data_IF_574420017213
#
_entry.id   IF_574420017213
#
_cell.length_a   1.000
_cell.length_b   1.000
_cell.length_c   1.000
_cell.angle_alpha   90.00
_cell.angle_beta   90.00
_cell.angle_gamma   90.00
#
_symmetry.space_group_name_H-M   'P 1'
#
loop_
_entity.id
_entity.type
_entity.pdbx_description
1 polymer ?
#
# COMPACT_ATOMS: atom_id res chain seq x y z
N UNK A 1 -4.26 -16.01 -11.53
CA UNK A 1 -2.85 -15.26 -11.33
C UNK A 1 -2.13 -16.96 -11.22
N UNK A 2 -2.41 -17.47 -9.84
CA UNK A 2 -1.88 -18.79 -9.12
C UNK A 2 -2.35 -20.18 -9.93
N UNK A 3 -3.29 -20.11 -10.37
CA UNK A 3 -4.42 -21.49 -11.41
C UNK A 3 -3.63 -21.55 -12.68
N UNK A 4 -2.90 -20.14 -13.08
CA UNK A 4 -2.51 -19.65 -14.86
C UNK A 4 -1.84 -20.05 -14.11
N UNK A 5 -0.66 -19.94 -13.77
CA UNK A 5 0.36 -19.99 -13.16
C UNK A 5 0.87 -21.37 -12.76
N UNK A 6 0.28 -22.39 -12.14
CA UNK A 6 0.16 -23.99 -12.25
C UNK A 6 0.33 -24.82 -13.48
N UNK A 7 -0.98 -23.89 -14.19
CA UNK A 7 -1.47 -24.79 -15.50
C UNK A 7 -0.08 -24.91 -16.62
N UNK A 8 0.62 -23.65 -16.69
CA UNK A 8 1.45 -23.16 -17.60
C UNK A 8 2.56 -23.64 -17.45
N UNK A 9 3.36 -23.90 -16.17
CA UNK A 9 4.57 -24.22 -15.92
C UNK A 9 4.73 -25.53 -16.57
N UNK A 10 4.19 -26.87 -16.12
CA UNK A 10 4.71 -27.85 -16.85
C UNK A 10 4.58 -27.87 -18.17
N UNK A 11 4.08 -27.28 -19.13
CA UNK A 11 3.50 -26.94 -20.45
C UNK A 11 4.89 -26.16 -21.07
N UNK A 12 5.15 -25.31 -20.53
CA UNK A 12 6.27 -23.82 -20.94
C UNK A 12 7.42 -24.98 -20.27
N UNK A 13 7.84 -26.01 -19.62
CA UNK A 13 9.23 -26.76 -19.49
C UNK A 13 9.08 -27.76 -20.65
N UNK A 14 8.12 -28.25 -20.79
CA UNK A 14 8.14 -29.14 -22.33
C UNK A 14 8.44 -28.10 -23.66
N UNK A 15 7.69 -27.28 -23.69
CA UNK A 15 7.70 -26.58 -24.80
C UNK A 15 9.33 -25.91 -24.95
N UNK A 16 9.68 -25.46 -23.59
CA UNK A 16 11.28 -25.31 -23.67
C UNK A 16 12.53 -26.04 -24.55
N UNK A 17 12.25 -27.54 -23.52
CA UNK A 17 12.85 -28.87 -24.39
C UNK A 17 12.67 -28.73 -25.73
N UNK A 18 11.35 -28.66 -26.28
CA UNK A 18 11.22 -28.96 -27.56
C UNK A 18 11.67 -27.55 -28.64
N UNK A 19 11.77 -26.38 -28.11
CA UNK A 19 12.02 -25.62 -28.77
C UNK A 19 13.05 -24.77 -28.14
N UNK A 20 14.56 -24.89 -28.83
CA UNK A 20 16.07 -24.53 -28.28
C UNK A 20 15.90 -22.80 -27.54
N UNK A 21 16.09 -22.57 -26.21
CA UNK A 21 16.09 -21.42 -25.36
C UNK A 21 16.02 -19.75 -26.31
N UNK A 22 16.35 -20.08 -27.25
CA UNK A 22 16.71 -18.51 -28.08
C UNK A 22 15.42 -18.48 -29.33
N UNK A 23 15.03 -19.69 -29.74
CA UNK A 23 13.59 -19.78 -30.48
C UNK A 23 12.58 -18.94 -30.20
N UNK A 24 12.30 -17.97 -31.30
CA UNK A 24 11.68 -16.47 -30.85
C UNK A 24 9.89 -17.15 -30.64
N UNK A 25 9.84 -18.52 -31.31
CA UNK A 25 8.69 -18.88 -31.03
C UNK A 25 8.15 -18.91 -29.46
N UNK A 26 9.01 -19.69 -29.03
CA UNK A 26 9.26 -19.74 -27.01
C UNK A 26 9.48 -18.59 -26.46
N UNK A 27 9.72 -17.44 -27.18
CA UNK A 27 10.08 -16.39 -26.66
C UNK A 27 8.64 -15.41 -26.42
N UNK A 28 7.78 -15.43 -27.75
CA UNK A 28 6.48 -14.74 -28.03
C UNK A 28 5.78 -15.37 -26.77
N UNK A 29 5.38 -16.78 -26.67
CA UNK A 29 4.38 -17.38 -26.06
C UNK A 29 4.69 -17.53 -24.28
N UNK A 30 6.50 -17.33 -23.80
CA UNK A 30 6.82 -16.82 -22.60
C UNK A 30 6.41 -15.53 -21.79
N UNK A 31 6.23 -14.79 -23.03
CA UNK A 31 5.98 -13.29 -23.06
C UNK A 31 4.99 -13.23 -22.85
N UNK A 32 4.08 -13.41 -23.81
CA UNK A 32 2.34 -13.22 -23.59
C UNK A 32 1.92 -13.93 -22.09
N UNK A 33 2.29 -15.37 -21.82
CA UNK A 33 2.23 -16.06 -20.99
C UNK A 33 2.63 -15.13 -19.45
N UNK A 34 3.76 -15.00 -19.16
CA UNK A 34 3.93 -14.22 -17.80
C UNK A 34 3.34 -12.43 -18.11
N UNK A 35 3.00 -12.02 -19.50
CA UNK A 35 2.26 -10.62 -19.24
C UNK A 35 0.67 -10.83 -18.57
N UNK A 36 0.38 -11.83 -19.07
CA UNK A 36 -1.20 -11.92 -18.33
C UNK A 36 -1.26 -12.65 -16.67
N UNK A 37 0.03 -13.28 -16.84
CA UNK A 37 0.33 -13.50 -15.35
C UNK A 37 0.73 -12.22 -14.67
N UNK A 38 1.55 -11.31 -14.86
CA UNK A 38 1.52 -10.35 -14.36
C UNK A 38 0.58 -9.51 -13.83
N UNK A 39 -0.44 -8.62 -15.02
CA UNK A 39 -1.71 -8.39 -14.62
C UNK A 39 -2.47 -9.24 -14.10
N UNK A 40 -2.70 -10.54 -13.92
CA UNK A 40 -3.47 -10.78 -12.77
C UNK A 40 -3.04 -10.65 -11.64
N UNK A 41 -1.48 -10.79 -11.09
CA UNK A 41 -0.77 -9.68 -10.04
C UNK A 41 -1.24 -8.52 -9.70
N UNK A 42 -1.20 -7.45 -10.52
CA UNK A 42 -1.85 -6.11 -10.76
C UNK A 42 -3.49 -6.39 -10.27
N UNK A 43 -4.20 -7.12 -11.10
CA UNK A 43 -5.76 -6.73 -11.03
C UNK A 43 -5.74 -7.00 -9.33
N UNK A 44 -5.03 -8.33 -8.85
CA UNK A 44 -5.55 -9.12 -7.83
C UNK A 44 -5.13 -7.78 -6.48
N UNK A 45 -4.13 -6.68 -6.80
CA UNK A 45 -3.60 -6.08 -5.94
C UNK A 45 -4.68 -4.98 -6.07
N UNK A 46 -4.90 -4.49 -7.08
CA UNK A 46 -6.26 -3.06 -7.26
C UNK A 46 -7.50 -3.53 -6.80
N UNK A 47 -7.95 -4.82 -6.50
CA UNK A 47 -9.33 -5.25 -6.46
C UNK A 47 -9.36 -5.99 -5.62
N UNK A 48 -8.09 -6.08 -4.10
CA UNK A 48 -8.18 -6.98 -3.20
C UNK A 48 -8.60 -6.53 -1.90
N UNK A 49 -9.66 -6.52 -1.15
CA UNK A 49 -10.05 -6.20 0.38
C UNK A 49 -8.84 -6.63 1.36
N UNK A 50 -7.87 -7.61 0.77
CA UNK A 50 -6.89 -8.28 1.38
C UNK A 50 -5.66 -7.38 2.11
N UNK A 51 -5.40 -7.64 3.42
CA UNK A 51 -4.65 -6.45 4.18
C UNK A 51 -3.11 -7.33 3.46
N UNK A 52 -3.14 -8.42 3.28
CA UNK A 52 -1.88 -9.04 2.78
C UNK A 52 -1.92 -8.85 0.91
N UNK A 53 -2.69 -8.04 0.36
CA UNK A 53 -2.69 -8.51 -1.12
C UNK A 53 -1.36 -7.90 -1.54
N UNK A 54 -1.05 -7.11 -1.14
CA UNK A 54 0.29 -6.54 -1.90
C UNK A 54 1.77 -7.90 -1.89
N UNK A 55 1.74 -8.45 -0.64
CA UNK A 55 2.93 -9.37 -0.91
C UNK A 55 1.90 -10.85 -1.62
N UNK A 56 1.13 -11.37 -1.93
CA UNK A 56 0.48 -12.18 -2.42
C UNK A 56 1.21 -11.64 -4.05
N UNK A 57 0.11 -10.56 -4.65
CA UNK A 57 1.19 -10.06 -5.71
C UNK A 57 2.17 -9.83 -6.09
N UNK A 58 2.86 -9.88 -4.90
CA UNK A 58 4.30 -9.87 -5.46
C UNK A 58 5.15 -11.45 -5.91
N UNK A 59 4.24 -12.51 -5.04
CA UNK A 59 4.31 -13.72 -5.43
C UNK A 59 3.90 -13.83 -6.76
N UNK A 60 3.10 -13.09 -7.36
CA UNK A 60 2.61 -13.42 -8.64
C UNK A 60 3.65 -13.00 -9.77
N UNK A 61 3.55 -11.73 -9.33
CA UNK A 61 4.69 -11.32 -10.01
C UNK A 61 6.25 -11.35 -10.45
N UNK A 62 6.62 -11.54 -9.30
CA UNK A 62 8.24 -12.50 -9.12
C UNK A 62 7.70 -13.82 -10.09
N UNK A 63 6.50 -14.45 -10.14
CA UNK A 63 6.51 -15.78 -11.00
C UNK A 63 6.79 -15.10 -12.27
N UNK A 64 5.69 -14.11 -12.78
CA UNK A 64 6.26 -13.30 -14.38
C UNK A 64 7.12 -13.38 -15.01
N UNK A 65 7.47 -12.44 -14.03
CA UNK A 65 9.20 -11.80 -14.14
C UNK A 65 10.50 -13.26 -14.36
N UNK A 66 9.97 -14.50 -14.12
CA UNK A 66 10.64 -15.71 -14.05
C UNK A 66 10.48 -16.12 -15.31
N UNK A 67 9.39 -16.01 -16.00
CA UNK A 67 8.74 -16.50 -17.32
C UNK A 67 9.23 -15.72 -18.54
N UNK A 68 9.15 -14.30 -18.19
CA UNK A 68 9.33 -13.73 -19.47
C UNK A 68 10.89 -13.98 -19.74
N UNK A 69 11.13 -13.80 -21.42
CA UNK A 69 12.36 -14.10 -21.93
C UNK A 69 12.83 -12.62 -22.74
N UNK A 70 11.91 -12.18 -22.89
CA UNK A 70 12.25 -10.68 -24.28
C UNK A 70 12.78 -9.32 -22.88
N UNK A 71 13.65 -8.79 -23.66
CA UNK A 71 13.84 -7.62 -22.57
C UNK A 71 12.60 -6.44 -22.73
N UNK A 72 11.76 -6.21 -23.43
CA UNK A 72 10.67 -5.43 -23.11
C UNK A 72 9.67 -6.06 -21.54
N UNK A 73 9.08 -7.22 -22.09
CA UNK A 73 8.43 -8.48 -21.19
C UNK A 73 9.05 -7.94 -19.62
N UNK A 74 10.52 -8.33 -19.72
CA UNK A 74 11.44 -8.51 -18.39
C UNK A 74 11.47 -7.13 -17.89
N UNK A 75 11.57 -6.00 -18.62
CA UNK A 75 11.61 -4.32 -18.17
C UNK A 75 10.01 -3.98 -17.24
N UNK A 76 8.94 -4.71 -18.27
CA UNK A 76 7.66 -3.84 -17.62
C UNK A 76 7.03 -5.02 -16.26
N UNK A 77 7.45 -6.06 -15.99
CA UNK A 77 7.62 -7.00 -14.95
C UNK A 77 8.43 -6.21 -14.17
N UNK A 78 9.75 -5.99 -14.58
CA UNK A 78 11.10 -5.68 -13.45
C UNK A 78 10.27 -3.72 -13.20
N UNK A 79 9.38 -3.33 -13.96
CA UNK A 79 8.81 -1.90 -13.40
C UNK A 79 7.87 -2.28 -12.22
N UNK A 80 7.10 -2.93 -12.67
CA UNK A 80 5.53 -3.55 -11.72
C UNK A 80 6.35 -4.29 -10.29
N UNK A 81 7.28 -4.91 -10.48
CA UNK A 81 7.83 -5.74 -8.85
C UNK A 81 8.46 -4.56 -8.19
N UNK A 82 9.30 -3.57 -8.78
CA UNK A 82 9.58 -2.74 -8.10
C UNK A 82 8.99 -1.73 -7.50
N UNK A 83 7.62 -1.47 -8.02
CA UNK A 83 6.47 -0.27 -7.72
C UNK A 83 6.29 -1.03 -6.56
N UNK A 84 5.65 -2.25 -6.49
CA UNK A 84 4.94 -3.04 -5.70
C UNK A 84 6.11 -3.36 -4.45
N UNK A 85 7.51 -3.58 -4.44
CA UNK A 85 8.34 -3.36 -3.48
C UNK A 85 8.01 -2.01 -2.44
N UNK A 86 7.94 -0.78 -3.68
CA UNK A 86 7.64 0.27 -2.54
C UNK A 86 7.04 0.13 -1.78
N UNK A 87 5.57 0.01 -2.37
CA UNK A 87 4.17 -0.24 -1.32
C UNK A 87 4.45 -1.16 0.01
N UNK A 88 5.38 -2.77 0.09
CA UNK A 88 5.54 -3.17 0.76
C UNK A 88 6.25 -2.30 1.58
N UNK A 89 7.38 -1.88 1.52
CA UNK A 89 8.73 -1.09 2.00
C UNK A 89 7.63 0.23 3.40
N UNK A 90 6.04 0.28 2.75
CA UNK A 90 5.47 1.59 3.04
C UNK A 90 4.38 1.05 4.06
N UNK A 91 3.84 -0.50 3.78
CA UNK A 91 2.91 -0.79 4.79
C UNK A 91 3.12 -0.66 5.93
N UNK A 92 2.24 -0.85 7.10
CA UNK A 92 2.63 -1.23 9.02
C UNK A 92 3.34 -2.45 8.48
N UNK A 93 4.27 -2.65 9.90
CA UNK A 93 4.27 -4.22 10.41
C UNK A 93 3.15 -5.04 10.24
N UNK A 94 3.05 -6.00 10.70
CA UNK A 94 2.00 -7.33 9.77
C UNK A 94 1.77 -7.31 11.90
N UNK A 95 2.11 -7.35 12.84
CA UNK A 95 1.60 -7.05 14.15
C UNK A 95 0.62 -5.79 14.18
N UNK A 96 0.82 -4.98 13.77
CA UNK A 96 0.13 -3.45 13.77
C UNK A 96 -0.88 -3.14 13.40
N UNK A 97 -1.34 -3.66 12.47
CA UNK A 97 -1.93 -3.42 10.87
C UNK A 97 -3.41 -3.25 11.58
N UNK A 98 -3.83 -4.08 12.55
CA UNK A 98 -5.18 -3.72 12.85
C UNK A 98 -5.39 -2.24 13.34
N UNK A 99 -4.83 -2.21 14.46
CA UNK A 99 -4.32 -1.20 14.97
C UNK A 99 -4.33 0.42 14.32
N UNK A 100 -3.04 0.15 13.16
CA UNK A 100 -2.90 1.32 12.50
C UNK A 100 -4.13 1.32 11.73
N UNK A 101 -5.14 0.33 11.50
CA UNK A 101 -6.42 0.55 10.32
C UNK A 101 -7.10 1.61 11.28
N UNK A 102 -7.08 1.23 12.15
CA UNK A 102 -8.08 1.70 13.48
C UNK A 102 -7.69 3.61 13.31
N UNK A 103 -6.48 3.82 13.36
CA UNK A 103 -6.26 5.19 13.67
C UNK A 103 -5.82 5.38 12.53
N UNK A 104 -6.13 4.95 10.97
CA UNK A 104 -6.76 5.79 9.71
C UNK A 104 -7.80 5.88 10.15
N UNK A 105 -8.80 5.06 10.43
CA UNK A 105 -10.45 5.14 10.52
C UNK A 105 -10.75 6.50 11.14
N UNK A 106 -9.88 6.46 12.18
CA UNK A 106 -9.58 8.47 13.15
C UNK A 106 -9.54 9.26 12.55
N UNK A 107 -8.38 9.29 11.77
CA UNK A 107 -7.80 10.38 11.00
C UNK A 107 -8.27 10.79 10.08
N UNK A 108 -9.45 9.46 9.16
CA UNK A 108 -9.93 10.19 8.07
C UNK A 108 -11.05 11.19 8.32
N UNK A 109 -11.62 10.72 10.17
CA UNK A 109 -13.03 10.94 10.31
C UNK A 109 -12.58 12.62 10.34
N UNK A 110 -11.45 13.19 11.31
CA UNK A 110 -10.84 14.21 11.92
C UNK A 110 -10.49 15.03 10.78
N UNK A 111 -10.01 14.47 9.50
CA UNK A 111 -9.46 15.27 8.32
C UNK A 111 -10.22 15.92 7.40
N UNK A 112 -11.86 16.36 8.01
CA UNK A 112 -12.57 17.30 7.60
C UNK A 112 -13.21 18.07 8.23
N UNK A 113 -13.80 19.11 8.25
CA UNK A 113 -14.66 20.05 8.94
C UNK A 113 -15.60 19.84 9.46
N UNK A 114 -16.04 19.86 10.42
CA UNK A 114 -15.78 20.89 11.19
C UNK A 114 -14.90 20.75 12.32
N UNK A 115 -13.45 21.84 12.21
CA UNK A 115 -12.38 22.04 12.90
C UNK A 115 -13.03 22.39 14.02
N UNK A 116 -12.07 21.69 15.16
CA UNK A 116 -12.69 22.04 16.51
C UNK A 116 -11.49 21.82 17.29
N UNK A 117 -10.92 22.47 18.61
CA UNK A 117 -10.12 22.21 19.70
C UNK A 117 -10.76 20.45 19.99
N UNK A 118 -12.12 20.51 20.37
CA UNK A 118 -12.94 19.13 20.72
C UNK A 118 -12.53 18.07 20.29
N UNK A 119 -12.58 18.31 18.71
CA UNK A 119 -12.46 17.24 17.55
C UNK A 119 -11.13 16.85 17.89
N UNK A 120 -9.69 17.89 18.43
CA UNK A 120 -8.36 17.34 17.77
C UNK A 120 -8.17 16.58 19.50
N UNK A 121 -8.95 17.04 20.87
CA UNK A 121 -8.70 16.34 21.86
C UNK A 121 -9.44 14.42 21.85
N UNK A 122 -10.96 14.73 20.93
CA UNK A 122 -11.45 13.49 20.97
C UNK A 122 -10.67 12.53 19.95
N UNK A 123 -10.19 12.98 18.63
CA UNK A 123 -9.11 12.71 17.99
C UNK A 123 -7.79 11.85 18.66
N UNK A 124 -7.19 12.57 19.95
CA UNK A 124 -5.96 12.26 20.43
C UNK A 124 -6.63 11.07 21.36
N UNK A 125 -7.77 10.93 22.13
CA UNK A 125 -8.48 10.30 22.77
C UNK A 125 -8.97 8.67 22.45
N UNK A 126 -9.37 8.97 21.32
CA UNK A 126 -9.68 7.46 20.25
C UNK A 126 -8.01 6.58 19.87
N UNK A 127 -7.09 7.53 19.46
CA UNK A 127 -6.17 6.63 18.77
C UNK A 127 -5.12 6.33 20.04
N UNK A 128 -5.78 7.10 21.05
CA UNK A 128 -4.55 6.16 22.57
C UNK A 128 -4.41 4.99 22.67
N UNK A 129 -5.46 3.97 22.72
CA UNK A 129 -5.41 2.65 22.65
C UNK A 129 -4.88 1.64 22.25
N UNK A 130 -4.73 2.23 20.54
CA UNK A 130 -4.13 1.84 19.36
C UNK A 130 -2.65 2.15 19.55
N UNK A 131 -2.60 3.30 19.42
CA UNK A 131 -0.83 3.71 19.81
C UNK A 131 -0.17 3.11 21.04
N UNK A 132 -0.62 2.70 21.75
CA UNK A 132 -0.35 2.13 22.78
C UNK A 132 0.03 1.00 22.46
N UNK A 133 -0.99 -0.04 22.05
CA UNK A 133 -0.55 -1.21 21.35
C UNK A 133 0.83 -1.27 20.17
N UNK A 134 0.76 -0.42 19.58
CA UNK A 134 1.45 -0.41 18.89
C UNK A 134 2.92 -0.19 19.11
N UNK A 135 3.33 0.71 20.31
CA UNK A 135 4.21 1.00 21.12
C UNK A 135 4.88 0.17 21.82
N UNK A 136 4.12 -1.15 22.30
CA UNK A 136 4.39 -2.38 22.96
C UNK A 136 4.83 -3.55 22.13
N UNK A 137 4.26 -3.44 21.20
CA UNK A 137 4.73 -4.29 19.92
C UNK A 137 6.08 -4.18 19.53
N UNK A 138 5.74 -3.16 19.32
CA UNK A 138 7.02 -2.60 18.05
C UNK A 138 8.27 -1.90 18.80
N UNK A 139 8.11 -1.10 20.13
CA UNK A 139 8.75 -0.43 20.74
C UNK A 139 8.87 0.92 20.73
N UNK A 140 9.09 2.26 21.73
CA UNK A 140 9.31 3.24 21.52
C UNK A 140 10.02 4.04 20.56
N UNK A 141 10.78 3.27 20.11
CA UNK A 141 11.61 3.65 19.06
C UNK A 141 11.48 3.64 17.99
N UNK A 142 10.78 2.38 17.24
CA UNK A 142 10.71 2.19 16.25
C UNK A 142 9.91 2.96 15.01
N UNK A 143 10.69 2.89 14.16
CA UNK A 143 10.29 4.46 13.00
C UNK A 143 9.06 4.45 12.89
N UNK A 144 8.06 3.27 12.46
CA UNK A 144 6.82 2.94 11.74
C UNK A 144 6.04 3.49 13.47
N UNK A 145 6.10 3.55 14.43
CA UNK A 145 5.72 4.18 16.01
C UNK A 145 5.78 5.52 16.02
N UNK A 146 6.92 6.35 15.71
CA UNK A 146 7.22 7.27 15.87
C UNK A 146 6.28 8.01 14.45
N UNK A 147 6.62 7.74 13.50
CA UNK A 147 6.11 7.78 12.29
C UNK A 147 4.45 8.10 12.35
N UNK A 148 3.66 7.86 12.81
CA UNK A 148 2.14 7.15 12.70
C UNK A 148 2.02 7.59 14.05
N UNK A 149 2.44 8.14 15.48
CA UNK A 149 2.61 8.84 16.42
C UNK A 149 2.46 10.43 15.75
N UNK A 150 3.86 10.94 15.34
CA UNK A 150 3.50 11.85 14.79
C UNK A 150 2.38 12.30 13.76
N UNK A 151 1.92 11.65 12.78
CA UNK A 151 0.98 12.10 11.88
C UNK A 151 -0.63 12.40 12.93
N UNK A 152 -0.47 11.26 13.98
CA UNK A 152 -2.10 11.97 14.96
C UNK A 152 -1.90 12.95 15.30
N UNK A 153 -0.56 13.24 16.14
CA UNK A 153 -0.27 14.84 16.23
C UNK A 153 -0.44 16.03 15.08
N UNK A 154 0.12 16.05 14.07
CA UNK A 154 0.01 17.04 13.16
C UNK A 154 -1.37 17.13 12.81
N UNK A 155 -2.68 16.06 12.90
CA UNK A 155 -3.62 16.02 12.43
C UNK A 155 -4.72 16.38 13.36
N UNK A 156 -4.20 16.57 15.02
CA UNK A 156 -4.42 17.34 15.85
C UNK A 156 -4.38 18.71 15.65
N UNK A 157 -3.12 19.21 16.08
CA UNK A 157 -2.75 20.19 15.46
C UNK A 157 -3.30 21.08 14.38
N UNK A 158 -3.42 20.72 13.08
CA UNK A 158 -3.92 21.10 12.36
C UNK A 158 -5.91 21.70 12.60
N UNK A 159 -6.41 20.58 12.95
CA UNK A 159 -7.80 21.13 13.35
C UNK A 159 -7.55 22.03 14.39
N UNK A 160 -6.73 22.41 15.21
CA UNK A 160 -6.52 23.14 16.34
C UNK A 160 -6.16 24.77 15.77
N UNK A 161 -5.47 24.51 14.41
CA UNK A 161 -4.91 25.74 13.88
C UNK A 161 -5.96 26.22 13.06
N UNK A 162 -6.90 25.38 12.30
CA UNK A 162 -8.12 25.69 11.32
C UNK A 162 -8.46 26.19 12.15
N UNK A 163 -9.47 26.15 13.41
CA UNK A 163 -10.58 26.26 14.24
C UNK A 163 -9.94 27.49 14.27
N UNK A 164 -8.82 27.89 15.13
CA UNK A 164 -7.92 29.25 15.79
C UNK A 164 -7.96 30.71 14.41
N UNK A 165 -7.65 30.01 13.17
CA UNK A 165 -7.85 30.89 11.85
C UNK A 165 -9.21 31.40 11.22
N UNK A 166 -10.21 30.32 11.79
CA UNK A 166 -11.80 30.31 11.41
C UNK A 166 -11.80 31.57 12.44
N UNK A 167 -11.49 31.21 13.69
CA UNK A 167 -12.07 32.46 14.52
C UNK A 167 -11.84 33.81 14.19
N UNK A 168 -10.25 34.10 13.84
CA UNK A 168 -9.67 35.46 13.58
C UNK A 168 -10.34 36.23 12.44
N UNK A 169 -10.28 34.61 11.12
CA UNK A 169 -11.36 35.53 10.56
C UNK A 169 -12.83 36.46 10.50
N UNK A 170 -13.30 35.42 10.87
CA UNK A 170 -14.83 35.61 11.82
C UNK A 170 -14.69 37.05 12.68
N UNK A 171 -13.59 37.35 13.39
CA UNK A 171 -13.32 38.53 13.74
C UNK A 171 -13.10 39.34 13.18
N UNK A 172 -12.61 39.62 12.30
CA UNK A 172 -11.81 40.44 11.22
C UNK A 172 -12.64 40.69 10.56
N UNK A 173 -13.79 40.23 10.33
CA UNK A 173 -15.10 40.52 8.97
C UNK A 173 -16.30 41.22 10.16
N UNK A 174 -16.41 40.59 11.00
CA UNK A 174 -17.58 41.62 12.23
C UNK A 174 -16.49 43.05 12.58
N UNK A 175 -15.47 43.13 11.57
CA UNK A 175 -14.87 44.60 12.33
C UNK A 175 -14.96 45.50 11.19
N UNK A 176 -15.34 45.14 10.46
CA UNK A 176 -15.41 45.63 8.93
C UNK A 176 -16.64 46.35 8.18
N UNK A 177 -17.47 46.63 9.55
CA UNK A 177 -19.18 46.71 9.67
C UNK A 177 -19.04 47.59 10.66
#
# INVERSE_FOLDING_TARGET
>A
GVRLMNLAKSKLEELKKLLVGNDMRYQIIADKLGLEILQCGIDYYNNSDDTDAAHKAMKIQSYAQSVVVGQMAKDRCKQNTDILKKIITELPPIEVREETKKIKEQLDIFSFPPYSIGGANELMKSCVPYIVRIKEQLGADHKYYLTISSRIVECALQNIIDNVNRIVDNINKGKSH
#
